data_IF_818918015760
#
_entry.id   IF_818918015760
#
_cell.length_a   1.000
_cell.length_b   1.000
_cell.length_c   1.000
_cell.angle_alpha   90.00
_cell.angle_beta   90.00
_cell.angle_gamma   90.00
#
_symmetry.space_group_name_H-M   'P 1'
#
loop_
_entity.id
_entity.type
_entity.pdbx_description
1 polymer ?
#
# COMPACT_ATOMS: atom_id res chain seq x y z
N UNK A 1 0.93 -28.26 12.44
CA UNK A 1 1.60 -27.45 11.16
C UNK A 1 0.92 -26.43 10.55
N UNK A 2 -0.32 -26.28 10.39
CA UNK A 2 -1.10 -25.01 9.64
C UNK A 2 -0.90 -23.35 10.69
N UNK A 3 -1.04 -23.79 12.17
CA UNK A 3 -0.40 -22.70 12.88
C UNK A 3 0.63 -22.04 12.70
N UNK A 4 1.43 -23.14 12.51
CA UNK A 4 2.89 -22.32 12.42
C UNK A 4 3.38 -22.13 11.13
N UNK A 5 2.81 -22.52 9.92
CA UNK A 5 2.90 -21.95 8.55
C UNK A 5 1.96 -20.71 8.46
N UNK A 6 1.15 -20.41 9.06
CA UNK A 6 0.29 -18.80 9.39
C UNK A 6 1.17 -18.16 10.13
N UNK A 7 1.98 -18.58 11.16
CA UNK A 7 2.75 -17.65 12.31
C UNK A 7 3.87 -17.53 10.66
N UNK A 8 4.56 -17.82 10.48
CA UNK A 8 5.83 -17.82 9.61
C UNK A 8 5.48 -17.17 8.32
N UNK A 9 4.10 -17.37 7.80
CA UNK A 9 3.71 -16.27 6.97
C UNK A 9 3.30 -15.11 6.97
N UNK A 10 2.88 -15.33 8.01
CA UNK A 10 2.80 -13.71 9.26
C UNK A 10 4.12 -12.68 9.16
N UNK A 11 5.10 -13.37 9.62
CA UNK A 11 6.39 -12.96 10.44
C UNK A 11 7.09 -12.31 8.66
N UNK A 12 7.18 -13.26 8.00
CA UNK A 12 7.81 -13.05 6.75
C UNK A 12 6.91 -11.39 5.80
N UNK A 13 5.30 -11.37 6.18
CA UNK A 13 4.69 -10.49 5.45
C UNK A 13 5.24 -9.35 6.35
N UNK A 14 4.91 -9.13 7.89
CA UNK A 14 5.63 -8.14 8.46
C UNK A 14 6.80 -7.88 8.08
N UNK A 15 7.51 -8.72 8.10
CA UNK A 15 9.65 -8.12 7.63
C UNK A 15 9.09 -7.30 6.45
N UNK A 16 8.65 -8.09 5.48
CA UNK A 16 9.25 -7.76 4.16
C UNK A 16 8.03 -6.41 3.94
N UNK A 17 6.96 -6.33 3.93
CA UNK A 17 6.09 -4.94 4.44
C UNK A 17 7.04 -3.79 5.06
N UNK A 18 7.58 -4.28 6.52
CA UNK A 18 8.07 -3.36 7.10
C UNK A 18 9.16 -2.45 6.72
N UNK A 19 10.20 -3.55 5.94
CA UNK A 19 11.63 -2.88 5.34
C UNK A 19 11.12 -2.78 3.72
N UNK A 20 9.86 -2.82 3.24
CA UNK A 20 9.45 -2.06 2.01
C UNK A 20 9.54 -0.34 2.22
N UNK A 21 9.16 0.11 3.41
CA UNK A 21 8.89 1.39 3.48
C UNK A 21 10.06 2.20 3.85
N UNK A 22 10.82 1.47 4.50
CA UNK A 22 11.96 2.28 4.70
C UNK A 22 13.04 1.87 2.98
N UNK A 23 12.89 0.79 2.44
CA UNK A 23 13.83 0.52 1.04
C UNK A 23 13.18 2.47 0.15
N UNK A 24 11.67 2.40 0.08
CA UNK A 24 11.57 3.42 -0.54
C UNK A 24 11.69 4.49 -0.28
N UNK A 25 11.70 4.84 1.17
CA UNK A 25 11.94 6.56 1.36
C UNK A 25 13.90 6.13 0.64
N UNK A 26 14.62 5.50 0.90
CA UNK A 26 15.85 5.34 -0.19
C UNK A 26 15.76 5.68 -0.88
N UNK A 27 15.26 4.73 -1.83
CA UNK A 27 14.97 4.63 -3.71
C UNK A 27 14.38 6.24 -3.58
N UNK A 28 13.41 7.15 -2.88
CA UNK A 28 13.36 8.13 -3.09
C UNK A 28 13.89 9.52 -3.16
N UNK A 29 14.94 9.03 -2.17
CA UNK A 29 16.11 9.76 -2.30
C UNK A 29 17.20 9.65 -3.18
N UNK A 30 17.10 8.63 -3.96
CA UNK A 30 18.39 8.42 -4.53
C UNK A 30 17.82 8.12 -5.93
N UNK A 31 17.00 8.48 -6.74
CA UNK A 31 16.16 7.94 -7.88
C UNK A 31 14.91 8.27 -8.15
N UNK A 32 14.23 8.69 -9.30
CA UNK A 32 13.29 9.38 -9.32
C UNK A 32 12.35 8.52 -8.94
N UNK A 33 11.27 8.92 -8.44
CA UNK A 33 10.06 8.13 -7.80
C UNK A 33 9.45 6.70 -8.71
N UNK A 34 8.90 7.68 -10.01
CA UNK A 34 8.43 6.70 -11.60
C UNK A 34 9.31 5.67 -12.16
N UNK A 35 10.54 6.10 -11.91
CA UNK A 35 11.92 5.58 -12.40
C UNK A 35 11.51 3.96 -10.94
N UNK A 36 12.45 4.42 -9.74
CA UNK A 36 11.80 3.40 -8.61
C UNK A 36 10.70 2.95 -8.76
N UNK A 37 9.44 3.34 -8.80
CA UNK A 37 8.07 2.44 -8.97
C UNK A 37 8.34 1.13 -10.61
N UNK A 38 9.27 1.92 -11.29
CA UNK A 38 9.22 1.23 -12.71
C UNK A 38 10.46 0.25 -12.46
N UNK A 39 11.35 0.17 -11.54
CA UNK A 39 12.22 -0.67 -11.54
C UNK A 39 11.75 -1.91 -10.46
N UNK A 40 11.06 -1.54 -9.79
CA UNK A 40 10.17 -2.94 -8.83
C UNK A 40 9.17 -3.70 -9.60
N UNK A 41 8.43 -3.05 -10.53
CA UNK A 41 7.74 -4.14 -11.26
C UNK A 41 8.46 -4.62 -12.86
N UNK A 42 9.45 -4.16 -12.68
CA UNK A 42 10.45 -4.46 -13.62
C UNK A 42 11.10 -5.84 -13.64
N UNK A 43 11.49 -5.77 -11.98
CA UNK A 43 12.21 -7.28 -11.81
C UNK A 43 10.99 -8.47 -10.99
N UNK A 44 9.62 -7.37 -10.29
CA UNK A 44 8.62 -8.31 -10.42
C UNK A 44 8.08 -9.27 -11.58
N UNK A 45 7.74 -8.63 -12.52
CA UNK A 45 7.22 -9.06 -13.49
C UNK A 45 7.70 -10.05 -14.20
N UNK A 46 9.02 -10.41 -14.65
CA UNK A 46 9.74 -11.51 -15.21
C UNK A 46 9.59 -12.84 -14.12
N UNK A 47 9.48 -12.74 -12.73
CA UNK A 47 9.46 -13.68 -11.61
C UNK A 47 7.85 -13.91 -11.58
N UNK A 48 6.99 -13.67 -11.67
CA UNK A 48 5.79 -13.44 -11.37
C UNK A 48 5.25 -14.15 -12.80
N UNK A 49 5.34 -13.41 -14.16
CA UNK A 49 5.77 -14.44 -15.25
C UNK A 49 6.19 -16.08 -15.34
N UNK A 50 7.51 -16.19 -14.48
CA UNK A 50 7.52 -17.83 -14.44
C UNK A 50 6.99 -18.21 -13.30
N UNK A 51 6.30 -17.79 -12.51
CA UNK A 51 5.54 -18.44 -11.70
C UNK A 51 3.78 -18.82 -12.56
N UNK A 52 3.47 -17.88 -13.30
CA UNK A 52 1.97 -18.23 -13.74
C UNK A 52 2.09 -19.36 -14.94
N UNK A 53 3.40 -19.49 -15.64
CA UNK A 53 3.94 -20.23 -16.49
C UNK A 53 4.06 -21.72 -16.02
N UNK A 54 4.76 -21.38 -14.80
CA UNK A 54 4.80 -22.80 -13.97
C UNK A 54 3.26 -23.47 -13.89
N UNK A 55 2.53 -22.69 -12.96
CA UNK A 55 1.28 -22.77 -12.51
C UNK A 55 -0.08 -22.80 -13.91
N UNK A 56 0.59 -22.57 -15.06
CA UNK A 56 -0.63 -22.75 -15.94
C UNK A 56 -1.91 -21.48 -15.96
N UNK A 57 -1.37 -20.29 -15.19
CA UNK A 57 -2.36 -19.67 -15.12
C UNK A 57 -2.85 -18.65 -16.17
N UNK A 58 -3.36 -18.05 -16.59
CA UNK A 58 -3.86 -16.96 -17.95
C UNK A 58 -3.17 -16.10 -17.42
N UNK A 59 -1.74 -15.45 -18.06
CA UNK A 59 -1.76 -13.97 -18.05
C UNK A 59 -2.46 -13.21 -18.42
N UNK A 60 -3.19 -13.09 -18.67
CA UNK A 60 -4.30 -12.20 -19.52
C UNK A 60 -5.51 -12.28 -19.06
N UNK A 61 -6.52 -11.42 -19.23
CA UNK A 61 -7.87 -11.50 -18.72
C UNK A 61 -8.06 -11.91 -20.01
N UNK A 62 -9.50 -12.30 -19.97
CA UNK A 62 -10.55 -13.07 -21.32
C UNK A 62 -10.21 -11.86 -22.05
N UNK A 63 -10.92 -12.27 -23.36
CA UNK A 63 -10.82 -11.46 -24.46
C UNK A 63 -12.07 -10.03 -24.24
N UNK A 64 -11.99 -8.76 -23.48
CA UNK A 64 -12.91 -8.32 -23.54
C UNK A 64 -12.85 -7.53 -22.35
N UNK A 65 -12.08 -8.03 -21.37
CA UNK A 65 -11.65 -7.38 -19.45
C UNK A 65 -10.04 -6.49 -20.02
N UNK A 66 -9.95 -6.99 -21.30
CA UNK A 66 -7.86 -6.20 -21.15
C UNK A 66 -8.10 -4.93 -21.25
N UNK A 67 -9.22 -3.91 -21.38
CA UNK A 67 -9.12 -2.52 -20.68
C UNK A 67 -8.49 -2.46 -19.62
N UNK A 68 -9.82 -2.98 -19.02
CA UNK A 68 -9.98 -3.31 -17.63
C UNK A 68 -8.76 -3.89 -17.11
N UNK A 69 -7.93 -4.83 -17.17
CA UNK A 69 -6.72 -5.22 -17.12
C UNK A 69 -5.73 -3.96 -17.08
N UNK A 70 -5.73 -3.35 -18.36
CA UNK A 70 -4.98 -1.84 -17.89
C UNK A 70 -5.31 -0.90 -17.12
N UNK A 71 -6.86 -0.68 -16.88
CA UNK A 71 -7.15 0.01 -16.02
C UNK A 71 -6.57 -0.09 -14.39
N UNK A 72 -6.27 -1.29 -14.69
CA UNK A 72 -6.34 -1.78 -12.62
C UNK A 72 -4.90 -1.84 -12.96
N UNK A 73 -3.87 -1.93 -13.86
CA UNK A 73 -2.40 -1.62 -13.95
C UNK A 73 -2.18 -0.22 -13.45
N UNK A 74 -2.92 0.62 -14.47
CA UNK A 74 -2.86 2.17 -14.42
C UNK A 74 -3.28 2.70 -12.95
N UNK A 75 -4.65 2.60 -12.24
CA UNK A 75 -5.07 3.15 -11.41
C UNK A 75 -4.96 2.49 -9.98
N UNK A 76 -4.50 1.23 -9.95
CA UNK A 76 -4.59 0.25 -8.88
C UNK A 76 -2.52 0.20 -8.59
N UNK A 77 -1.77 0.21 -10.00
CA UNK A 77 -0.63 -0.02 -9.01
C UNK A 77 0.26 1.02 -9.71
N UNK A 78 0.11 1.57 -11.17
CA UNK A 78 1.60 2.56 -11.53
C UNK A 78 1.09 4.11 -10.62
N UNK A 79 0.04 4.70 -10.50
CA UNK A 79 -0.29 5.68 -10.50
C UNK A 79 -0.35 5.72 -8.95
N UNK A 80 -0.89 4.67 -7.90
CA UNK A 80 -0.25 5.14 -6.54
C UNK A 80 0.40 4.72 -6.18
N UNK A 81 2.01 3.63 -6.33
CA UNK A 81 2.91 3.62 -5.88
C UNK A 81 3.52 4.44 -6.38
N UNK A 82 3.29 5.25 -7.33
CA UNK A 82 4.30 6.76 -8.03
C UNK A 82 4.20 7.87 -6.74
N UNK A 83 2.82 7.42 -6.73
CA UNK A 83 2.26 8.80 -5.80
C UNK A 83 2.87 8.80 -4.06
N UNK A 84 2.86 7.51 -3.72
CA UNK A 84 3.54 6.86 -2.73
C UNK A 84 5.03 6.94 -2.18
N UNK A 85 5.68 6.72 -2.90
CA UNK A 85 7.20 6.68 -3.07
C UNK A 85 7.31 8.58 -3.47
N UNK A 86 6.75 8.95 -3.98
CA UNK A 86 6.86 10.66 -4.39
C UNK A 86 5.77 11.20 -3.01
N UNK A 87 5.79 10.89 -2.04
CA UNK A 87 5.00 11.02 -0.86
C UNK A 87 5.60 10.92 0.36
N UNK A 88 6.60 10.12 0.31
CA UNK A 88 7.58 9.42 0.79
C UNK A 88 8.82 10.93 0.75
N UNK A 89 9.01 10.95 -0.16
CA UNK A 89 10.29 12.47 -0.02
C UNK A 89 10.02 13.46 0.81
N UNK A 90 8.59 13.57 0.76
CA UNK A 90 8.14 14.63 2.00
C UNK A 90 7.83 14.34 3.37
N UNK A 91 7.70 12.60 3.96
CA UNK A 91 7.40 12.56 5.22
C UNK A 91 7.94 11.39 5.51
N UNK A 92 8.29 11.05 6.70
CA UNK A 92 8.82 9.87 7.07
C UNK A 92 8.41 8.47 7.05
N UNK A 93 9.32 7.54 7.07
CA UNK A 93 8.83 6.19 6.31
C UNK A 93 7.77 5.77 7.67
N UNK A 94 8.40 6.34 8.75
CA UNK A 94 7.50 6.15 9.56
C UNK A 94 5.35 6.35 9.49
N UNK A 95 5.63 7.71 9.65
CA UNK A 95 5.17 8.28 9.08
C UNK A 95 3.93 8.14 8.22
N UNK A 96 4.59 7.44 6.49
CA UNK A 96 4.10 6.82 5.80
C UNK A 96 3.59 5.76 6.26
N UNK A 97 4.31 4.99 6.72
CA UNK A 97 3.57 3.26 7.15
C UNK A 97 2.33 3.75 7.91
N UNK A 98 2.01 4.87 9.04
CA UNK A 98 0.94 5.08 9.75
C UNK A 98 -0.17 4.98 8.53
N UNK A 99 0.09 6.39 8.02
CA UNK A 99 -1.12 6.84 7.14
C UNK A 99 -1.39 5.64 6.19
N UNK A 100 -0.82 5.01 5.81
CA UNK A 100 -0.93 3.43 5.09
C UNK A 100 -2.06 2.63 5.60
N UNK A 101 -1.57 2.33 7.10
CA UNK A 101 -2.60 1.41 8.06
C UNK A 101 -4.11 2.10 7.69
N UNK A 102 -3.94 3.31 7.90
CA UNK A 102 -5.41 4.01 7.50
C UNK A 102 -6.17 3.77 6.10
N UNK A 103 -5.66 3.29 4.86
CA UNK A 103 -5.80 2.69 3.89
C UNK A 103 -7.70 1.81 4.03
N UNK A 104 -7.65 0.62 5.19
CA UNK A 104 -8.59 -0.12 5.20
C UNK A 104 -9.99 0.86 5.78
N UNK A 105 -9.65 1.76 6.69
CA UNK A 105 -10.68 3.19 6.61
C UNK A 105 -11.06 3.11 5.89
N UNK A 106 -10.79 4.14 4.58
CA UNK A 106 -10.90 5.11 3.43
C UNK A 106 -11.63 3.91 2.40
N UNK A 107 -11.50 2.58 2.35
CA UNK A 107 -11.85 1.49 1.56
C UNK A 107 -13.26 1.21 2.63
N UNK A 108 -12.96 1.29 3.55
CA UNK A 108 -14.77 1.30 4.28
C UNK A 108 -15.79 2.05 4.32
N UNK A 109 -15.24 3.17 3.93
CA UNK A 109 -16.26 4.71 3.95
C UNK A 109 -16.64 4.51 2.31
N UNK A 110 -15.52 3.73 1.57
CA UNK A 110 -15.83 3.97 0.00
C UNK A 110 -16.83 2.34 0.38
N UNK A 111 -16.50 1.81 0.80
CA UNK A 111 -18.04 0.47 0.33
C UNK A 111 -18.71 1.04 0.93
N UNK A 112 -19.05 1.84 2.27
CA UNK A 112 -20.64 2.27 2.61
C UNK A 112 -20.99 2.98 0.98
N UNK A 113 -20.20 3.71 0.79
CA UNK A 113 -20.71 4.66 0.00
C UNK A 113 -21.57 4.24 -1.38
N UNK A 114 -20.25 3.79 -1.74
CA UNK A 114 -20.37 3.48 -3.53
C UNK A 114 -21.03 1.89 -3.01
N UNK A 115 -20.96 1.07 -2.19
CA UNK A 115 -21.49 -0.32 -2.05
C UNK A 115 -22.63 -0.43 -1.33
N UNK A 116 -22.95 0.57 -0.69
CA UNK A 116 -24.21 0.24 0.46
C UNK A 116 -23.88 -0.82 1.13
N UNK A 117 -23.20 -1.22 1.38
CA UNK A 117 -22.69 -2.59 2.40
C UNK A 117 -23.02 -2.39 3.53
N UNK A 118 -23.88 -3.22 4.24
CA UNK A 118 -24.38 -3.20 6.11
C UNK A 118 -22.92 -2.64 6.58
N UNK A 119 -23.00 -1.86 7.21
CA UNK A 119 -21.45 -1.88 8.44
C UNK A 119 -21.98 -2.12 9.79
N UNK A 120 -21.25 -3.20 10.26
CA UNK A 120 -21.37 -3.76 11.52
C UNK A 120 -20.95 -2.49 12.77
N UNK A 121 -21.89 -2.05 13.94
CA UNK A 121 -21.24 -1.34 15.06
C UNK A 121 -19.51 -1.21 15.32
N UNK A 122 -18.88 -2.63 15.52
CA UNK A 122 -17.93 -3.21 15.64
C UNK A 122 -17.19 -2.54 14.69
N UNK A 123 -17.26 -2.51 13.18
CA UNK A 123 -16.36 -1.70 11.99
C UNK A 123 -16.36 -0.32 12.30
N UNK A 124 -17.73 0.43 12.92
CA UNK A 124 -17.52 1.96 12.68
C UNK A 124 -16.91 2.43 13.73
N UNK A 125 -16.84 1.50 14.82
CA UNK A 125 -16.27 1.47 16.17
C UNK A 125 -14.62 1.37 16.02
N UNK A 126 -14.15 0.55 15.25
CA UNK A 126 -12.90 0.20 14.74
C UNK A 126 -12.60 1.46 13.88
N UNK A 127 -13.21 2.33 12.64
CA UNK A 127 -13.19 3.36 12.17
C UNK A 127 -13.09 4.41 12.86
N UNK A 128 -13.79 4.80 13.92
CA UNK A 128 -13.23 6.06 14.88
C UNK A 128 -12.08 6.08 15.37
N UNK A 129 -11.60 4.83 15.98
CA UNK A 129 -10.42 4.80 16.51
C UNK A 129 -9.20 5.19 15.57
N UNK A 130 -9.22 4.92 14.53
CA UNK A 130 -8.36 4.61 13.66
C UNK A 130 -8.09 6.42 12.51
N UNK A 131 -9.40 6.91 13.16
CA UNK A 131 -9.51 8.14 12.42
C UNK A 131 -8.71 8.90 13.63
N UNK A 132 -9.28 8.77 14.70
CA UNK A 132 -8.78 9.81 15.90
C UNK A 132 -7.04 9.31 16.02
N UNK A 133 -6.67 8.25 15.58
CA UNK A 133 -5.48 7.64 15.73
C UNK A 133 -4.15 8.27 14.56
N UNK A 134 -4.89 8.87 13.34
CA UNK A 134 -3.92 9.45 12.22
C UNK A 134 -3.97 10.43 12.41
N UNK A 135 -5.10 11.70 12.89
CA UNK A 135 -5.35 12.16 13.37
C UNK A 135 -4.59 12.89 14.50
N UNK A 136 -4.17 12.39 15.74
CA UNK A 136 -3.01 12.77 16.64
C UNK A 136 -1.89 13.12 16.58
N UNK A 137 -1.74 11.51 15.25
CA UNK A 137 -0.16 11.36 14.55
C UNK A 137 0.07 12.42 13.85
N UNK A 138 -0.76 13.02 12.94
CA UNK A 138 -0.75 14.26 12.15
C UNK A 138 -0.20 15.39 12.84
N UNK A 139 -0.78 15.80 13.91
CA UNK A 139 -1.01 16.69 15.04
C UNK A 139 0.44 16.58 15.55
N UNK A 140 1.26 15.59 15.85
CA UNK A 140 2.25 15.46 16.38
C UNK A 140 3.70 15.68 15.71
N UNK A 141 3.28 15.26 13.83
CA UNK A 141 4.04 15.69 13.39
C UNK A 141 4.30 16.96 12.85
N UNK A 142 2.92 17.53 12.41
CA UNK A 142 3.33 19.05 12.73
C UNK A 142 3.79 19.82 13.22
N UNK A 143 3.96 19.28 15.05
CA UNK A 143 4.46 20.22 16.00
C UNK A 143 6.06 20.06 15.85
N UNK A 144 6.36 18.74 15.69
CA UNK A 144 7.38 18.08 15.50
C UNK A 144 8.73 18.64 14.50
N UNK A 145 7.41 19.09 13.45
CA UNK A 145 8.29 19.86 12.09
C UNK A 145 8.92 21.28 12.37
N UNK A 146 7.65 21.62 13.13
CA UNK A 146 7.67 23.66 13.11
C UNK A 146 9.16 23.51 14.33
N UNK A 147 9.23 22.64 15.25
CA UNK A 147 10.59 23.23 16.52
C UNK A 147 11.31 22.98 15.92
N UNK A 148 11.91 22.21 14.68
CA UNK A 148 13.05 21.77 13.78
C UNK A 148 13.45 23.00 13.26
N UNK A 149 12.50 23.55 12.76
CA UNK A 149 12.81 24.77 12.02
C UNK A 149 13.11 26.26 13.05
N UNK A 150 12.96 25.92 14.53
CA UNK A 150 13.29 27.06 15.15
C UNK A 150 14.64 26.88 15.94
#
# INVERSE_FOLDING_TARGET
MRRVTILVLFLLVSLTWGTTWLAMRIAAETIPPVFATGMRFMFAAPFLIGIAWLRKTPLLFPRGQRLFQLVICIFYFAIPFSLMIYGETYVSSGLASIIFSNMPVAVLIASVLFLNEKTNSMQIAGLTIAIVALAGILLEETKTSTERLC
#
